data_IF_097523580679
#
_entry.id   IF_097523580679
#
_cell.length_a   1.000
_cell.length_b   1.000
_cell.length_c   1.000
_cell.angle_alpha   90.00
_cell.angle_beta   90.00
_cell.angle_gamma   90.00
#
_symmetry.space_group_name_H-M   'P 1'
#
loop_
_entity.id
_entity.type
_entity.pdbx_description
1 polymer ?
#
# COMPACT_ATOMS: atom_id res chain seq x y z
N UNK A 1 8.23 -28.69 -18.99
CA UNK A 1 10.02 -28.45 -18.67
C UNK A 1 10.31 -26.62 -18.67
N UNK A 2 10.10 -26.01 -19.95
CA UNK A 2 9.91 -25.06 -19.97
C UNK A 2 8.98 -24.03 -18.72
N UNK A 3 8.13 -24.60 -19.02
CA UNK A 3 6.82 -24.02 -18.09
C UNK A 3 7.05 -23.93 -16.42
N UNK A 4 7.37 -25.01 -16.28
CA UNK A 4 8.24 -24.98 -14.69
C UNK A 4 9.72 -24.29 -14.30
N UNK A 5 10.18 -24.34 -15.48
CA UNK A 5 11.35 -23.47 -15.50
C UNK A 5 10.82 -21.69 -15.64
N UNK A 6 10.15 -21.48 -16.21
CA UNK A 6 9.48 -20.29 -16.28
C UNK A 6 8.69 -19.86 -14.96
N UNK A 7 8.28 -20.28 -14.27
CA UNK A 7 7.39 -20.24 -12.86
C UNK A 7 8.50 -20.26 -12.05
N UNK A 8 9.67 -21.11 -12.00
CA UNK A 8 10.19 -21.23 -10.87
C UNK A 8 11.35 -19.87 -11.07
N UNK A 9 12.06 -19.47 -12.26
CA UNK A 9 12.45 -17.94 -12.47
C UNK A 9 11.17 -16.84 -11.72
N UNK A 10 10.28 -16.62 -12.29
CA UNK A 10 9.15 -15.79 -11.83
C UNK A 10 9.27 -15.96 -10.08
N UNK A 11 8.97 -16.42 -9.92
CA UNK A 11 9.09 -17.11 -8.06
C UNK A 11 10.32 -16.74 -7.79
N UNK A 12 11.15 -16.71 -8.47
CA UNK A 12 13.07 -16.82 -7.89
C UNK A 12 12.71 -15.18 -7.94
N UNK A 13 12.36 -14.32 -8.91
CA UNK A 13 12.52 -12.43 -9.39
C UNK A 13 11.71 -11.55 -8.17
N UNK A 14 10.66 -12.72 -8.22
CA UNK A 14 9.76 -12.28 -7.16
C UNK A 14 10.01 -12.03 -5.94
N UNK A 15 10.39 -13.51 -4.95
CA UNK A 15 10.86 -13.52 -4.18
C UNK A 15 11.74 -12.91 -3.73
N UNK A 16 13.27 -12.89 -4.71
CA UNK A 16 14.13 -11.24 -4.71
C UNK A 16 13.66 -9.94 -4.63
N UNK A 17 13.15 -9.74 -5.63
CA UNK A 17 12.54 -8.07 -5.33
C UNK A 17 11.38 -7.96 -3.58
N UNK A 18 10.64 -8.56 -2.97
CA UNK A 18 10.13 -8.71 -2.24
C UNK A 18 11.71 -8.42 -0.88
N UNK A 19 12.34 -9.67 -0.82
CA UNK A 19 13.28 -9.31 -0.11
C UNK A 19 14.28 -8.29 0.00
N UNK A 20 14.46 -7.64 -1.24
CA UNK A 20 15.41 -6.34 -1.42
C UNK A 20 14.46 -5.03 -1.02
N UNK A 21 13.05 -5.16 -1.20
CA UNK A 21 11.91 -4.36 -0.79
C UNK A 21 12.34 -3.93 0.71
N UNK A 22 11.85 -5.48 1.65
CA UNK A 22 11.82 -5.72 3.06
C UNK A 22 13.54 -4.89 3.34
N UNK A 23 13.95 -5.49 3.29
CA UNK A 23 15.58 -5.03 3.55
C UNK A 23 15.91 -3.72 3.51
N UNK A 24 15.36 -2.95 2.64
CA UNK A 24 15.30 -1.35 2.12
C UNK A 24 14.32 -1.03 3.54
N UNK A 25 13.17 -1.14 3.22
CA UNK A 25 12.01 -0.41 4.29
C UNK A 25 11.65 -1.52 5.50
N UNK A 26 12.16 -2.55 5.85
CA UNK A 26 11.40 -2.62 7.19
C UNK A 26 11.89 -1.68 8.47
N UNK A 27 12.85 -0.92 8.64
CA UNK A 27 12.75 -0.39 9.31
C UNK A 27 12.21 1.21 9.72
N UNK A 28 12.11 1.32 8.56
CA UNK A 28 11.07 3.03 8.01
C UNK A 28 9.50 2.32 7.94
N UNK A 29 9.14 1.19 8.19
CA UNK A 29 7.61 0.21 7.97
C UNK A 29 7.45 0.20 9.96
N UNK A 30 8.10 -0.83 10.14
CA UNK A 30 8.55 -0.27 12.04
C UNK A 30 7.89 0.92 12.77
N UNK A 31 9.02 2.05 12.23
CA UNK A 31 8.87 2.94 12.74
C UNK A 31 7.25 3.70 12.49
N UNK A 32 7.15 3.73 11.08
CA UNK A 32 6.30 4.50 10.87
C UNK A 32 4.68 3.63 11.26
N UNK A 33 4.90 2.56 11.22
CA UNK A 33 3.45 1.89 12.19
C UNK A 33 3.21 2.37 13.37
N UNK A 34 4.41 2.36 14.52
CA UNK A 34 4.57 2.53 15.40
C UNK A 34 3.56 4.20 15.67
N UNK A 35 4.30 4.51 14.78
CA UNK A 35 3.80 6.60 15.03
C UNK A 35 2.22 6.50 14.29
N UNK A 36 2.23 5.79 13.25
CA UNK A 36 0.36 5.47 12.87
C UNK A 36 -0.82 4.86 14.23
N UNK A 37 0.00 4.07 14.83
CA UNK A 37 -1.03 4.00 16.01
C UNK A 37 -1.23 5.04 17.37
N UNK A 38 -0.41 5.83 17.08
CA UNK A 38 -1.19 7.28 18.16
C UNK A 38 -2.49 7.75 17.57
N UNK A 39 -3.01 7.81 16.37
CA UNK A 39 -3.88 8.42 15.99
C UNK A 39 -5.62 7.32 16.27
N UNK A 40 -5.22 5.78 16.53
CA UNK A 40 -6.38 4.71 16.96
C UNK A 40 -6.52 5.15 18.54
N UNK A 41 -7.44 6.06 18.61
CA UNK A 41 -8.06 6.32 20.01
C UNK A 41 -7.80 5.03 20.96
N UNK A 42 -7.58 5.57 21.50
CA UNK A 42 -7.89 4.58 22.94
C UNK A 42 -8.75 4.82 24.04
N UNK A 43 -9.40 3.75 24.86
CA UNK A 43 -10.52 4.00 25.51
C UNK A 43 -11.65 4.84 25.63
N UNK A 44 -11.05 6.03 25.96
CA UNK A 44 -11.84 7.32 26.21
C UNK A 44 -12.85 7.67 25.32
N UNK A 45 -13.00 7.53 24.09
CA UNK A 45 -13.61 7.78 22.97
C UNK A 45 -14.30 7.22 22.13
N UNK A 46 -14.24 6.01 22.11
CA UNK A 46 -15.42 5.02 21.94
C UNK A 46 -15.05 3.67 20.77
N UNK A 47 -16.01 3.20 19.78
CA UNK A 47 -15.17 2.44 18.86
C UNK A 47 -14.47 2.96 18.13
N UNK A 48 -13.02 2.39 17.82
CA UNK A 48 -12.26 2.93 16.91
C UNK A 48 -12.49 1.98 15.25
N UNK A 49 -13.47 2.90 14.43
CA UNK A 49 -13.94 3.16 12.98
C UNK A 49 -12.68 2.99 12.53
N UNK A 50 -11.66 3.39 12.74
CA UNK A 50 -10.15 3.87 12.20
C UNK A 50 -9.47 2.42 11.84
N UNK A 51 -9.95 1.17 11.95
CA UNK A 51 -8.96 0.00 11.90
C UNK A 51 -10.03 -0.64 10.70
N UNK A 52 -9.04 -1.23 9.91
CA UNK A 52 -10.04 -2.11 8.51
C UNK A 52 -11.02 -3.46 9.76
N UNK A 53 -10.84 -3.72 10.24
CA UNK A 53 -11.12 -5.28 10.57
C UNK A 53 -13.05 -4.58 10.72
N UNK A 54 -13.38 -3.48 10.43
CA UNK A 54 -14.74 -3.02 10.93
C UNK A 54 -15.19 -3.37 10.08
N UNK A 55 -14.63 -3.26 8.76
CA UNK A 55 -15.33 -2.84 7.29
C UNK A 55 -15.60 -4.01 6.42
N UNK A 56 -15.41 -5.60 7.19
CA UNK A 56 -15.23 -6.91 6.43
C UNK A 56 -16.70 -6.93 6.06
N UNK A 57 -17.02 -7.16 4.42
CA UNK A 57 -18.36 -7.82 4.01
C UNK A 57 -19.03 -5.89 3.73
N UNK A 58 -18.56 -4.69 4.07
CA UNK A 58 -18.92 -4.12 4.27
C UNK A 58 -20.13 -3.36 3.03
N UNK A 59 -19.23 -3.85 1.72
CA UNK A 59 -19.82 -3.31 0.48
C UNK A 59 -20.39 -4.79 -0.55
N UNK A 60 -21.11 -5.49 0.30
CA UNK A 60 -21.13 -7.13 0.04
C UNK A 60 -21.77 -6.83 -1.21
N UNK A 61 -21.85 -6.87 -2.51
CA UNK A 61 -22.57 -7.42 -3.83
C UNK A 61 -22.40 -5.75 -4.06
N UNK A 62 -22.00 -4.77 -3.99
CA UNK A 62 -21.83 -3.20 -4.48
C UNK A 62 -21.05 -3.11 -5.45
N UNK A 63 -21.22 -2.87 -6.72
CA UNK A 63 -20.39 -2.58 -8.14
C UNK A 63 -19.30 -1.40 -7.38
N UNK A 64 -17.93 -2.01 -7.81
CA UNK A 64 -16.79 -1.18 -7.39
C UNK A 64 -15.91 -0.49 -8.12
N UNK A 65 -15.40 0.56 -8.29
CA UNK A 65 -14.13 0.99 -9.64
C UNK A 65 -13.04 1.27 -9.28
N UNK A 66 -12.00 0.27 -9.48
CA UNK A 66 -10.57 0.49 -8.92
C UNK A 66 -9.65 0.86 -9.65
N UNK A 67 -9.48 2.68 -9.49
CA UNK A 67 -8.83 3.77 -10.58
C UNK A 67 -7.47 3.62 -9.91
N UNK A 68 -6.26 3.35 -11.19
CA UNK A 68 -5.11 2.78 -10.76
C UNK A 68 -5.05 4.56 -11.83
N UNK A 69 -3.94 4.55 -11.62
CA UNK A 69 -2.61 5.98 -12.43
C UNK A 69 -2.23 5.93 -13.97
N UNK A 70 -2.68 4.52 -14.47
CA UNK A 70 -1.91 4.38 -15.90
C UNK A 70 -2.70 5.38 -16.84
N UNK A 71 -1.62 5.27 -17.86
CA UNK A 71 -1.76 6.39 -18.91
C UNK A 71 -3.50 6.44 -19.51
N UNK A 72 -3.87 5.73 -19.50
CA UNK A 72 -5.50 5.41 -20.22
C UNK A 72 -6.78 6.01 -19.33
N UNK A 73 -6.04 6.52 -18.32
CA UNK A 73 -6.90 6.89 -17.29
C UNK A 73 -7.32 8.17 -17.80
N UNK A 74 -6.84 8.92 -18.13
CA UNK A 74 -7.47 10.25 -19.37
C UNK A 74 -8.22 10.00 -20.18
N UNK A 75 -8.62 9.07 -20.86
CA UNK A 75 -9.63 8.43 -21.94
C UNK A 75 -10.72 7.90 -20.99
N UNK A 76 -10.09 7.50 -19.45
CA UNK A 76 -11.62 7.20 -19.17
C UNK A 76 -12.43 7.52 -17.87
N UNK A 77 -12.34 9.25 -18.00
CA UNK A 77 -12.78 10.07 -16.81
C UNK A 77 -14.13 10.41 -17.09
N UNK A 78 -14.28 10.10 -18.15
CA UNK A 78 -15.89 10.72 -18.76
C UNK A 78 -16.49 9.30 -18.32
N UNK A 79 -16.12 8.08 -18.68
CA UNK A 79 -16.94 6.93 -18.10
C UNK A 79 -16.85 7.04 -16.36
N UNK A 80 -15.86 6.52 -16.12
CA UNK A 80 -15.92 6.65 -14.46
C UNK A 80 -16.69 7.90 -13.89
N UNK A 81 -16.68 9.38 -14.31
CA UNK A 81 -18.08 9.83 -13.87
C UNK A 81 -19.31 9.86 -13.76
N UNK A 82 -19.51 8.70 -15.21
CA UNK A 82 -21.01 8.43 -15.54
C UNK A 82 -21.45 7.30 -14.71
N UNK A 83 -20.02 6.44 -14.36
CA UNK A 83 -20.58 5.16 -13.43
C UNK A 83 -20.35 5.63 -11.47
N UNK A 84 -19.92 6.81 -11.23
CA UNK A 84 -19.80 6.76 -9.87
C UNK A 84 -21.02 7.34 -9.36
N UNK A 85 -22.30 7.29 -9.98
CA UNK A 85 -23.30 7.57 -9.57
C UNK A 85 -24.08 6.50 -8.53
N UNK A 86 -23.47 5.34 -9.41
CA UNK A 86 -23.79 3.61 -8.74
C UNK A 86 -22.57 2.30 -8.35
N UNK A 87 -21.90 3.30 -8.42
CA UNK A 87 -20.62 2.56 -7.68
C UNK A 87 -19.76 3.19 -6.64
N UNK A 88 -19.25 2.28 -6.05
CA UNK A 88 -18.14 2.98 -5.25
C UNK A 88 -16.98 2.86 -5.87
N UNK A 89 -16.58 4.17 -5.43
CA UNK A 89 -15.04 4.57 -6.17
C UNK A 89 -13.75 4.46 -5.09
N UNK A 90 -12.93 3.50 -5.02
CA UNK A 90 -11.73 3.17 -4.80
C UNK A 90 -11.06 3.60 -5.63
N UNK A 91 -10.31 4.45 -5.48
CA UNK A 91 -8.62 5.16 -5.84
C UNK A 91 -7.13 4.90 -5.37
N UNK A 92 -6.29 4.34 -5.99
CA UNK A 92 -5.21 4.57 -5.38
C UNK A 92 -4.47 6.06 -5.87
N UNK A 93 -3.87 6.32 -4.58
CA UNK A 93 -3.11 7.54 -4.18
C UNK A 93 -2.91 8.53 -5.11
N UNK A 94 -2.28 7.69 -6.36
CA UNK A 94 -1.21 8.42 -7.60
C UNK A 94 -3.03 9.02 -8.49
N UNK A 95 -3.56 8.20 -8.40
CA UNK A 95 -4.89 8.75 -9.18
C UNK A 95 -5.95 9.54 -8.74
N UNK A 96 -5.27 10.19 -7.71
CA UNK A 96 -6.60 10.71 -6.96
C UNK A 96 -6.82 12.44 -7.83
N UNK A 97 -5.37 13.06 -8.58
CA UNK A 97 -5.32 14.31 -8.98
C UNK A 97 -6.07 13.98 -10.04
N UNK A 98 -5.65 13.44 -11.31
CA UNK A 98 -6.52 13.06 -12.30
C UNK A 98 -8.36 13.27 -12.28
N UNK A 99 -8.27 12.50 -11.23
CA UNK A 99 -10.12 12.36 -10.78
C UNK A 99 -10.89 13.81 -9.96
N UNK A 100 -9.70 14.38 -9.43
CA UNK A 100 -10.18 15.40 -8.35
C UNK A 100 -10.81 16.76 -9.92
N UNK A 101 -9.51 16.69 -10.79
CA UNK A 101 -9.27 18.23 -11.46
C UNK A 101 -10.39 17.37 -13.06
N UNK A 102 -10.98 16.44 -12.78
CA UNK A 102 -12.34 16.09 -13.65
C UNK A 102 -13.67 16.19 -13.14
N UNK A 103 -13.81 16.75 -11.79
CA UNK A 103 -14.54 16.42 -10.82
C UNK A 103 -15.65 15.47 -10.58
N UNK A 104 -14.65 14.33 -10.10
CA UNK A 104 -14.71 13.34 -10.10
C UNK A 104 -13.78 13.05 -8.36
N UNK A 105 -14.90 13.04 -6.88
CA UNK A 105 -14.67 12.68 -5.95
C UNK A 105 -14.45 11.34 -5.81
N UNK A 106 -13.27 10.56 -5.55
CA UNK A 106 -13.51 9.29 -4.62
C UNK A 106 -13.79 9.21 -3.69
N UNK A 107 -14.65 8.14 -3.09
CA UNK A 107 -15.36 7.92 -1.66
C UNK A 107 -14.04 7.24 -0.97
N UNK A 108 -13.36 6.22 -1.56
CA UNK A 108 -11.96 5.96 -0.98
C UNK A 108 -10.68 6.13 -1.53
N UNK A 109 -9.95 6.58 -1.30
CA UNK A 109 -8.46 6.45 -1.35
C UNK A 109 -7.58 5.51 -0.61
N UNK A 110 -7.38 4.23 -1.67
CA UNK A 110 -5.56 3.91 -1.16
C UNK A 110 -4.18 3.78 -1.02
N UNK A 111 -3.96 3.84 0.29
CA UNK A 111 -2.46 4.50 0.58
C UNK A 111 -1.37 3.04 0.99
N UNK A 112 -0.53 2.42 0.47
CA UNK A 112 0.58 1.82 0.68
C UNK A 112 1.80 1.93 1.10
N UNK A 113 2.16 3.06 0.58
CA UNK A 113 3.99 3.82 0.86
C UNK A 113 4.00 4.56 1.28
N UNK A 114 5.27 3.91 2.55
CA UNK A 114 5.64 4.08 3.74
C UNK A 114 6.61 5.67 3.42
N UNK A 115 6.96 6.08 1.90
CA UNK A 115 8.24 7.22 1.78
C UNK A 115 7.25 8.19 1.86
N UNK A 116 7.87 9.59 2.33
CA UNK A 116 7.09 10.84 2.20
C UNK A 116 6.85 10.98 1.00
N UNK A 117 7.36 10.76 -0.15
CA UNK A 117 6.95 11.38 -1.48
C UNK A 117 5.42 10.90 -1.33
N UNK A 118 4.73 10.34 -0.89
CA UNK A 118 3.37 9.62 -0.79
C UNK A 118 2.55 10.72 -0.63
N UNK A 119 2.80 11.99 0.45
CA UNK A 119 2.30 13.23 0.90
C UNK A 119 1.65 13.80 -0.42
N UNK A 120 2.84 13.56 -1.80
CA UNK A 120 2.65 14.52 -2.80
C UNK A 120 1.19 14.36 -3.88
N UNK A 121 0.83 13.21 -3.56
CA UNK A 121 -0.10 12.90 -4.26
C UNK A 121 -1.58 13.21 -4.16
N UNK A 122 -1.43 13.44 -2.53
CA UNK A 122 -2.89 14.05 -1.97
C UNK A 122 -2.68 15.71 -1.34
N UNK A 123 -1.03 15.97 -1.66
CA UNK A 123 -1.07 17.57 -0.79
C UNK A 123 -1.90 18.40 -1.57
N UNK A 124 -2.40 19.59 -1.12
CA UNK A 124 -3.59 20.57 -1.57
C UNK A 124 -4.48 19.83 -2.30
N UNK A 125 -5.06 18.86 -2.07
CA UNK A 125 -6.48 18.65 -2.20
C UNK A 125 -7.48 18.62 -1.29
N UNK A 126 -8.60 18.81 -1.70
CA UNK A 126 -9.89 18.73 -0.73
C UNK A 126 -10.24 17.56 -0.79
N UNK A 127 -10.00 16.47 0.30
CA UNK A 127 -10.40 14.97 1.12
C UNK A 127 -11.64 15.01 1.90
N UNK A 128 -11.53 15.91 2.12
CA UNK A 128 -13.22 16.11 3.50
C UNK A 128 -14.55 15.16 3.43
N UNK A 129 -14.21 14.29 1.85
CA UNK A 129 -15.36 13.92 1.75
C UNK A 129 -14.73 12.13 1.35
N UNK A 130 -13.73 12.08 1.60
CA UNK A 130 -13.08 10.79 0.67
C UNK A 130 -12.32 10.10 2.22
N UNK A 131 -12.69 8.88 2.69
CA UNK A 131 -11.75 8.08 3.57
C UNK A 131 -10.44 7.32 3.09
N UNK A 132 -9.50 7.81 3.58
CA UNK A 132 -8.48 7.61 3.47
C UNK A 132 -7.94 5.80 4.04
N UNK A 133 -8.01 5.01 3.38
CA UNK A 133 -7.65 3.56 3.92
C UNK A 133 -5.98 3.19 3.83
N UNK A 134 -5.07 3.41 4.99
CA UNK A 134 -4.03 3.54 4.72
C UNK A 134 -2.94 2.35 5.77
N UNK A 135 -2.10 1.20 5.07
CA UNK A 135 -1.67 1.38 5.87
C UNK A 135 -0.68 1.37 6.81
N UNK A 136 -0.92 1.02 7.73
CA UNK A 136 0.22 1.23 9.49
C UNK A 136 1.81 2.07 8.51
N UNK A 137 1.90 0.84 7.58
CA UNK A 137 3.36 1.53 7.53
C UNK A 137 3.53 2.84 6.45
N UNK A 138 2.41 3.68 6.14
CA UNK A 138 2.34 4.77 5.56
C UNK A 138 3.00 5.75 6.38
N UNK A 139 3.42 7.31 5.59
CA UNK A 139 4.45 8.14 6.60
C UNK A 139 3.50 9.07 7.40
N UNK A 140 3.44 8.73 8.41
CA UNK A 140 2.88 9.23 9.48
C UNK A 140 1.96 10.72 9.58
N UNK A 141 2.91 11.49 8.74
CA UNK A 141 2.68 13.09 8.70
C UNK A 141 1.37 12.88 7.50
N UNK A 142 0.60 12.20 6.97
CA UNK A 142 -0.54 11.74 5.93
C UNK A 142 -1.96 12.06 7.05
N UNK A 143 -1.27 11.40 7.79
CA UNK A 143 -3.15 11.77 9.17
C UNK A 143 -2.27 13.09 9.45
N UNK A 144 -1.36 14.02 9.91
CA UNK A 144 -1.28 15.81 9.97
C UNK A 144 -1.70 16.62 8.29
N UNK A 145 -1.51 16.18 7.69
CA UNK A 145 -1.43 16.83 6.37
C UNK A 145 -2.69 16.76 5.95
N UNK A 146 -3.97 15.66 6.27
CA UNK A 146 -5.38 15.82 5.60
C UNK A 146 -6.23 15.58 7.08
N UNK A 147 -6.39 16.66 7.66
CA UNK A 147 -6.73 16.26 9.22
C UNK A 147 -8.61 16.72 8.79
N UNK A 148 -9.17 16.36 7.99
CA UNK A 148 -10.77 16.96 7.63
C UNK A 148 -10.93 15.38 7.14
N UNK A 149 -9.76 14.65 6.94
CA UNK A 149 -9.82 12.96 5.84
C UNK A 149 -10.44 12.12 6.95
N UNK A 150 -11.27 11.32 6.98
CA UNK A 150 -10.89 9.88 8.31
C UNK A 150 -10.01 9.17 7.42
N UNK A 151 -9.18 8.66 8.35
CA UNK A 151 -8.56 7.68 8.47
C UNK A 151 -8.90 6.49 8.95
N UNK A 152 -8.45 4.82 8.17
CA UNK A 152 -8.88 3.71 8.64
C UNK A 152 -7.50 2.78 8.13
N UNK A 153 -6.79 2.72 9.29
CA UNK A 153 -5.73 1.53 8.92
C UNK A 153 -5.76 0.16 9.10
N UNK A 154 -4.88 -0.16 8.10
CA UNK A 154 -5.29 -1.73 7.48
C UNK A 154 -3.55 -1.92 7.82
N UNK A 155 -3.13 -3.30 7.97
CA UNK A 155 -1.78 -4.00 8.02
C UNK A 155 -1.71 -4.87 6.47
N UNK A 156 -0.64 -4.92 6.12
CA UNK A 156 -0.06 -6.23 4.60
C UNK A 156 0.37 -7.13 5.00
N UNK A 157 -0.06 -8.21 4.41
CA UNK A 157 0.47 -9.56 5.12
C UNK A 157 0.49 -10.05 3.34
N UNK A 158 1.42 -11.25 3.13
CA UNK A 158 1.91 -12.41 2.01
C UNK A 158 1.57 -13.44 2.92
N UNK A 159 0.52 -14.31 2.38
CA UNK A 159 0.23 -15.61 2.77
C UNK A 159 1.22 -16.55 1.81
N UNK A 160 1.61 -17.67 2.02
CA UNK A 160 2.38 -18.69 1.46
C UNK A 160 2.00 -20.41 2.52
N UNK A 161 2.71 -20.91 1.74
CA UNK A 161 2.68 -22.21 2.54
C UNK A 161 4.04 -22.83 2.57
N UNK A 162 4.25 -23.29 4.04
CA UNK A 162 5.49 -24.09 4.19
C UNK A 162 6.14 -25.34 3.40
N UNK A 163 6.83 -25.92 3.36
CA UNK A 163 7.20 -27.20 2.71
C UNK A 163 5.88 -28.22 3.30
N UNK A 164 5.07 -28.36 4.30
CA UNK A 164 4.25 -29.38 4.83
C UNK A 164 2.91 -28.67 4.70
N UNK A 165 3.01 -27.79 3.66
CA UNK A 165 2.24 -27.10 3.32
C UNK A 165 0.99 -26.42 4.14
N UNK A 166 1.70 -26.33 5.25
CA UNK A 166 1.02 -25.24 6.64
C UNK A 166 1.31 -23.75 5.81
N UNK A 167 -0.47 -22.93 5.83
CA UNK A 167 -0.10 -21.47 5.49
C UNK A 167 0.90 -20.69 6.92
N UNK A 168 1.59 -19.97 6.36
CA UNK A 168 2.16 -18.98 6.86
C UNK A 168 1.88 -17.65 6.38
N UNK A 169 2.01 -17.18 7.22
CA UNK A 169 1.11 -15.26 7.48
C UNK A 169 2.66 -14.68 7.52
N UNK A 170 3.47 -13.54 6.85
CA UNK A 170 4.52 -12.92 6.90
C UNK A 170 3.81 -11.77 6.47
N UNK A 171 3.60 -11.16 7.91
CA UNK A 171 2.76 -9.24 7.70
C UNK A 171 4.35 -8.38 7.99
N UNK A 172 4.14 -6.92 7.40
CA UNK A 172 4.66 -5.77 7.70
C UNK A 172 5.06 -5.90 9.18
N UNK A 173 6.56 -5.21 9.31
CA UNK A 173 7.28 -5.10 10.69
C UNK A 173 6.07 -3.89 11.35
N UNK A 174 6.08 -4.17 12.56
CA UNK A 174 4.91 -3.14 13.32
C UNK A 174 3.67 -4.25 13.43
N UNK A 175 3.09 -5.02 12.53
CA UNK A 175 1.76 -5.66 12.41
C UNK A 175 1.37 -6.32 13.95
N UNK A 176 1.66 -7.47 13.82
CA UNK A 176 2.00 -8.20 15.50
C UNK A 176 1.84 -7.43 16.51
N UNK A 177 2.65 -6.46 16.75
CA UNK A 177 2.53 -5.57 17.92
C UNK A 177 1.56 -4.78 17.85
N UNK A 178 1.28 -4.24 16.73
CA UNK A 178 -0.15 -3.33 16.76
C UNK A 178 -1.59 -4.27 16.92
N UNK A 179 -1.96 -5.54 16.39
CA UNK A 179 -2.23 -6.25 16.44
C UNK A 179 -2.56 -6.74 18.46
N UNK A 180 -1.75 -7.25 19.14
CA UNK A 180 -1.35 -7.71 19.83
C UNK A 180 -2.07 -6.39 21.22
N UNK A 181 -2.48 -5.25 21.32
CA UNK A 181 -2.55 -3.85 21.66
C UNK A 181 -3.93 -3.64 21.44
N UNK A 182 -4.03 -3.86 19.96
CA UNK A 182 -5.87 -3.08 19.35
C UNK A 182 -6.31 -4.11 19.16
N UNK A 183 -6.08 -5.59 19.16
CA UNK A 183 -6.89 -6.45 18.58
C UNK A 183 -6.97 -6.46 17.02
N UNK A 184 -7.52 -7.17 16.64
CA UNK A 184 -7.39 -7.49 15.19
C UNK A 184 -7.73 -5.81 14.19
N UNK A 185 -6.27 -5.72 13.46
CA UNK A 185 -6.36 -4.51 12.44
C UNK A 185 -7.33 -4.97 10.98
N UNK A 186 -7.27 -5.73 10.61
CA UNK A 186 -7.55 -6.01 9.43
C UNK A 186 -5.53 -5.87 8.34
N UNK A 187 -5.65 -7.45 7.97
CA UNK A 187 -4.72 -7.47 6.80
C UNK A 187 -4.99 -7.45 5.38
N UNK A 188 -4.25 -6.72 4.51
CA UNK A 188 -4.88 -6.40 3.43
C UNK A 188 -3.46 -7.89 2.57
N UNK A 189 -4.24 -8.45 1.43
CA UNK A 189 -2.46 -9.12 0.51
C UNK A 189 -2.17 -7.39 -0.54
N UNK A 190 -0.84 -7.82 -0.95
CA UNK A 190 -0.23 -7.03 -2.04
C UNK A 190 0.53 -7.53 -2.84
N UNK A 191 0.43 -7.51 -3.95
CA UNK A 191 1.56 -7.66 -5.04
C UNK A 191 2.43 -6.88 -5.46
N UNK A 192 2.70 -6.09 -4.19
CA UNK A 192 3.82 -5.09 -4.57
C UNK A 192 3.41 -3.63 -5.03
N UNK A 193 1.91 -3.22 -5.29
CA UNK A 193 1.49 -1.69 -5.57
C UNK A 193 0.20 -1.82 -5.18
N UNK A 194 -0.13 -0.56 -5.10
CA UNK A 194 -1.34 0.74 -3.98
C UNK A 194 -2.32 -0.58 -4.84
N UNK A 195 -2.37 -0.90 -6.32
CA UNK A 195 -3.72 -1.02 -7.12
C UNK A 195 -3.65 -2.64 -6.89
N UNK A 196 -2.85 -3.48 -6.22
CA UNK A 196 -3.20 -4.92 -5.77
C UNK A 196 -3.48 -4.81 -4.89
N UNK A 197 -3.23 -4.04 -3.97
CA UNK A 197 -3.06 -3.65 -2.20
C UNK A 197 -5.04 -3.33 -2.46
N UNK A 198 -5.76 -2.55 -2.72
CA UNK A 198 -6.74 -1.97 -2.96
C UNK A 198 -7.79 -2.61 -3.81
N UNK A 199 -7.35 -3.82 -4.40
CA UNK A 199 -7.91 -4.88 -4.59
C UNK A 199 -8.27 -5.89 -4.05
N UNK A 200 -7.33 -6.17 -3.12
CA UNK A 200 -7.77 -6.89 -1.95
C UNK A 200 -8.53 -6.43 -0.85
N UNK A 201 -8.71 -4.94 -1.07
CA UNK A 201 -9.39 -4.13 -0.49
C UNK A 201 -11.17 -4.40 -0.53
N UNK A 202 -11.25 -4.33 -1.64
CA UNK A 202 -12.01 -4.57 -2.30
C UNK A 202 -13.02 -6.07 -2.33
N UNK A 203 -11.92 -7.13 -2.15
CA UNK A 203 -12.42 -8.24 -2.03
C UNK A 203 -12.59 -8.50 0.07
N UNK A 204 -12.23 -7.59 0.56
CA UNK A 204 -12.22 -7.25 1.96
C UNK A 204 -13.58 -7.41 2.04
N UNK A 205 -13.77 -5.81 1.20
CA UNK A 205 -15.57 -5.36 1.49
C UNK A 205 -16.80 -6.16 1.13
N UNK A 206 -16.04 -7.43 0.42
CA UNK A 206 -17.35 -8.34 -0.66
C UNK A 206 -18.20 -7.74 -1.77
N UNK A 207 -17.19 -6.11 -2.20
CA UNK A 207 -17.74 -5.96 -3.61
C UNK A 207 -17.61 -6.44 -4.48
N UNK A 208 -18.74 -7.02 -5.62
CA UNK A 208 -18.85 -7.35 -6.82
C UNK A 208 -20.14 -6.58 -7.38
N UNK A 209 -19.76 -6.55 -9.27
CA UNK A 209 -18.60 -6.67 -9.61
C UNK A 209 -17.30 -5.56 -9.25
N UNK A 210 -15.65 -6.30 -9.46
CA UNK A 210 -15.15 -5.31 -9.38
C UNK A 210 -14.63 -5.09 -10.78
N UNK A 211 -14.51 -3.18 -11.11
CA UNK A 211 -14.05 -2.52 -12.21
C UNK A 211 -12.85 -2.36 -12.12
N UNK A 212 -11.99 -2.41 -13.06
CA UNK A 212 -10.92 -2.01 -13.24
C UNK A 212 -11.01 -0.96 -14.62
N UNK A 213 -10.42 -0.08 -13.64
CA UNK A 213 -10.27 1.19 -14.70
C UNK A 213 -8.74 2.23 -14.12
N UNK A 214 -8.03 2.25 -15.64
CA UNK A 214 -6.79 3.18 -15.68
C UNK A 214 -5.51 1.95 -15.13
N UNK A 215 -6.04 0.69 -15.32
CA UNK A 215 -4.88 -0.37 -14.84
C UNK A 215 -4.26 -0.76 -15.96
N UNK A 216 -2.97 0.12 -16.74
CA UNK A 216 -2.49 -0.31 -17.64
C UNK A 216 -1.50 -1.06 -17.71
N UNK A 217 -0.83 -1.37 -16.95
CA UNK A 217 0.08 -2.07 -16.57
C UNK A 217 1.62 -2.40 -17.76
N UNK A 218 1.33 -1.12 -17.94
CA UNK A 218 2.14 -0.89 -19.24
C UNK A 218 3.04 0.44 -19.37
N UNK A 219 3.61 0.44 -20.18
CA UNK A 219 3.87 1.93 -20.72
C UNK A 219 3.24 2.65 -21.43
N UNK A 220 1.68 2.24 -21.68
CA UNK A 220 1.21 2.96 -22.38
C UNK A 220 1.60 4.68 -23.34
N UNK A 221 1.33 4.50 -24.29
CA UNK A 221 1.57 5.60 -25.02
C UNK A 221 3.83 6.28 -24.60
N UNK A 222 4.55 5.43 -24.19
CA UNK A 222 5.70 5.94 -23.55
C UNK A 222 5.53 6.98 -22.42
N UNK A 223 4.39 6.88 -21.72
CA UNK A 223 4.18 7.35 -20.40
C UNK A 223 3.75 6.36 -18.87
N UNK A 224 4.51 7.27 -18.46
CA UNK A 224 4.89 6.33 -16.64
C UNK A 224 3.35 6.09 -15.90
N UNK A 225 2.73 7.23 -16.33
CA UNK A 225 1.52 7.59 -15.41
C UNK A 225 0.41 8.87 -16.13
N UNK A 226 -1.17 8.91 -15.75
CA UNK A 226 -1.67 9.83 -16.11
C UNK A 226 -1.49 11.18 -16.33
N UNK A 227 -1.52 11.82 -16.87
CA UNK A 227 -1.15 13.32 -17.07
C UNK A 227 -1.96 14.22 -16.11
N UNK A 228 -1.53 14.93 -15.29
CA UNK A 228 -2.11 15.38 -14.61
C UNK A 228 -2.08 14.87 -13.05
N UNK A 229 -1.25 13.85 -12.88
CA UNK A 229 -0.66 13.04 -11.34
C UNK A 229 0.36 13.85 -10.62
N UNK A 230 0.83 13.55 -9.58
CA UNK A 230 1.87 14.53 -9.34
C UNK A 230 3.03 14.54 -9.55
N UNK A 231 3.84 13.59 -10.22
CA UNK A 231 4.52 13.08 -11.06
C UNK A 231 4.59 14.09 -12.67
N UNK A 232 3.79 14.31 -13.09
CA UNK A 232 3.60 15.56 -13.83
C UNK A 232 3.69 17.28 -13.61
N UNK A 233 3.23 17.52 -12.18
CA UNK A 233 3.55 18.51 -11.26
C UNK A 233 4.94 18.84 -11.25
N UNK A 234 5.53 17.61 -10.63
CA UNK A 234 6.84 17.71 -10.20
C UNK A 234 7.47 17.86 -11.68
N UNK A 235 7.30 17.73 -12.46
CA UNK A 235 7.91 17.48 -13.56
C UNK A 235 7.93 19.10 -14.96
N UNK A 236 6.70 19.67 -14.55
CA UNK A 236 6.44 20.48 -15.04
C UNK A 236 7.55 21.84 -15.11
N UNK A 237 8.16 21.77 -13.41
CA UNK A 237 9.18 22.79 -12.96
C UNK A 237 10.41 22.69 -13.59
N UNK A 238 10.63 21.60 -14.05
CA UNK A 238 11.92 20.85 -14.55
C UNK A 238 11.72 20.94 -16.52
N UNK A 239 10.52 20.97 -17.18
CA UNK A 239 10.35 21.37 -18.38
C UNK A 239 10.74 22.25 -19.02
N UNK A 240 11.50 22.20 -19.67
CA UNK A 240 11.88 23.16 -21.07
C UNK A 240 12.18 22.68 -22.38
N UNK A 241 12.75 23.78 -23.52
CA UNK A 241 12.62 23.33 -24.73
C UNK A 241 13.61 22.25 -24.87
N UNK A 242 14.67 21.56 -24.25
CA UNK A 242 15.52 20.27 -24.71
C UNK A 242 15.25 19.18 -23.97
N UNK A 243 13.92 19.23 -22.60
CA UNK A 243 13.99 18.39 -22.26
C UNK A 243 11.88 18.52 -21.72
N UNK A 244 11.44 17.53 -22.56
CA UNK A 244 10.08 17.52 -22.85
C UNK A 244 9.83 16.48 -21.60
N UNK A 245 8.33 16.41 -21.49
CA UNK A 245 7.74 15.30 -21.02
C UNK A 245 8.22 13.93 -21.54
N UNK A 246 7.80 13.22 -22.54
CA UNK A 246 8.57 12.28 -23.79
C UNK A 246 9.45 12.29 -23.33
N UNK A 247 10.66 12.95 -23.12
CA UNK A 247 12.44 13.01 -23.09
C UNK A 247 12.18 12.46 -21.42
N UNK A 248 11.86 12.81 -20.94
CA UNK A 248 11.85 12.17 -19.54
C UNK A 248 11.39 11.19 -19.42
N UNK A 249 9.98 10.73 -19.32
CA UNK A 249 8.85 9.42 -19.54
C UNK A 249 10.00 8.41 -20.24
N UNK A 250 10.74 8.72 -21.71
CA UNK A 250 11.94 7.89 -22.35
C UNK A 250 13.21 7.53 -21.53
N UNK A 251 13.41 8.49 -20.90
CA UNK A 251 14.85 8.27 -19.73
C UNK A 251 14.52 7.57 -18.45
N UNK A 252 13.09 7.45 -17.91
CA UNK A 252 12.70 6.27 -16.84
C UNK A 252 13.10 4.78 -17.46
N UNK A 253 11.78 5.01 -18.42
CA UNK A 253 11.66 3.94 -18.93
C UNK A 253 12.75 3.01 -19.61
N UNK A 254 13.74 3.98 -20.39
CA UNK A 254 15.24 3.02 -20.41
C UNK A 254 15.92 2.62 -19.40
N UNK A 255 15.81 2.98 -18.27
CA UNK A 255 16.35 2.32 -16.98
C UNK A 255 16.13 1.11 -16.57
N UNK A 256 14.74 0.44 -17.45
CA UNK A 256 13.89 -0.64 -16.81
C UNK A 256 14.51 -1.78 -18.16
N UNK A 257 14.73 -3.02 -18.13
CA UNK A 257 14.61 -4.13 -18.65
C UNK A 257 12.63 -4.12 -19.26
N UNK A 258 12.83 -3.86 -20.83
CA UNK A 258 11.85 -3.64 -20.95
C UNK A 258 11.55 -5.00 -22.04
N UNK A 259 10.15 -5.47 -21.94
CA UNK A 259 9.41 -6.63 -22.40
C UNK A 259 8.06 -6.06 -23.11
N UNK A 260 7.64 -7.00 -24.42
CA UNK A 260 6.76 -6.88 -25.15
C UNK A 260 5.51 -7.64 -24.16
N UNK A 261 4.30 -6.78 -23.97
CA UNK A 261 3.40 -7.69 -23.30
C UNK A 261 2.00 -7.49 -24.30
N UNK A 262 1.39 -8.51 -23.87
CA UNK A 262 -0.39 -8.64 -25.01
C UNK A 262 -0.89 -7.36 -24.83
N UNK A 263 -1.71 -6.21 -25.26
CA UNK A 263 -2.13 -5.26 -25.95
C UNK A 263 -3.71 -5.88 -25.24
N UNK A 264 -4.61 -4.96 -24.97
CA UNK A 264 -5.96 -5.15 -25.17
C UNK A 264 -6.72 -5.28 -26.22
N UNK A 265 -5.29 -4.57 -27.65
CA UNK A 265 -5.77 -4.54 -28.86
C UNK A 265 -5.26 -5.68 -29.46
N UNK A 266 -6.20 -6.56 -29.76
CA UNK A 266 -6.21 -7.89 -30.60
C UNK A 266 -4.78 -8.26 -31.26
N UNK A 267 -4.45 -9.05 -31.24
CA UNK A 267 -2.97 -9.47 -31.71
C UNK A 267 -1.53 -8.21 -31.90
N UNK A 268 -2.11 -7.15 -31.03
CA UNK A 268 -0.83 -6.33 -30.91
C UNK A 268 0.02 -6.78 -29.26
N UNK A 269 1.17 -5.97 -29.15
CA UNK A 269 1.73 -6.10 -28.13
C UNK A 269 2.42 -4.31 -28.06
N UNK A 270 2.54 -4.17 -26.45
CA UNK A 270 3.13 -3.02 -26.01
C UNK A 270 3.92 -2.78 -25.12
N UNK A 271 4.80 -2.28 -24.81
CA UNK A 271 5.85 -1.98 -24.16
C UNK A 271 5.68 -2.25 -22.28
N UNK A 272 5.95 -3.21 -22.03
CA UNK A 272 5.60 -3.29 -20.36
C UNK A 272 7.45 -3.65 -19.69
N UNK A 273 7.10 -3.45 -18.86
CA UNK A 273 8.86 -4.10 -18.03
C UNK A 273 8.28 -5.21 -16.95
N UNK A 274 9.40 -6.09 -16.66
CA UNK A 274 9.09 -6.83 -15.64
C UNK A 274 8.54 -6.80 -14.28
N UNK A 275 8.52 -5.31 -13.60
CA UNK A 275 7.60 -5.29 -12.21
C UNK A 275 6.37 -4.81 -12.48
N UNK A 276 6.23 -4.13 -13.80
CA UNK A 276 4.62 -3.88 -14.42
C UNK A 276 3.89 -5.11 -14.16
N UNK A 277 4.87 -6.45 -15.01
CA UNK A 277 3.62 -7.77 -15.46
C UNK A 277 4.00 -8.56 -14.23
N UNK A 278 4.70 -8.50 -13.00
CA UNK A 278 4.85 -8.89 -11.42
C UNK A 278 3.18 -8.68 -10.70
N UNK A 279 2.81 -7.15 -10.78
CA UNK A 279 1.32 -6.74 -10.76
C UNK A 279 0.50 -6.83 -11.73
N UNK A 280 0.81 -6.98 -12.96
CA UNK A 280 -0.09 -7.93 -13.81
C UNK A 280 -0.86 -9.25 -13.51
N UNK A 281 0.38 -10.10 -13.47
CA UNK A 281 0.10 -11.43 -12.92
C UNK A 281 -0.51 -11.69 -11.96
N UNK A 282 -0.39 -11.12 -10.82
CA UNK A 282 -0.87 -10.78 -9.66
C UNK A 282 -2.22 -10.29 -9.59
N UNK A 283 -3.02 -9.75 -10.39
CA UNK A 283 -4.32 -9.24 -10.84
C UNK A 283 -4.54 -11.03 -11.59
N UNK A 284 -4.28 -11.15 -12.58
CA UNK A 284 -4.63 -12.82 -13.28
C UNK A 284 -4.77 -14.03 -12.53
N UNK A 285 -3.50 -14.28 -11.49
CA UNK A 285 -3.64 -15.33 -10.66
C UNK A 285 -4.44 -14.78 -9.07
N UNK A 286 -4.87 -13.82 -8.72
CA UNK A 286 -6.05 -13.70 -7.93
C UNK A 286 -7.27 -13.66 -8.42
N UNK A 287 -7.46 -13.13 -9.97
CA UNK A 287 -9.05 -13.31 -10.38
C UNK A 287 -9.24 -15.07 -10.92
N UNK A 288 -8.04 -16.00 -11.19
CA UNK A 288 -8.00 -17.32 -11.18
C UNK A 288 -8.40 -17.90 -10.10
N UNK A 289 -8.09 -17.50 -9.08
CA UNK A 289 -8.47 -18.36 -7.73
C UNK A 289 -9.96 -17.70 -7.26
N UNK A 290 -10.26 -17.13 -7.61
CA UNK A 290 -11.89 -16.47 -7.41
C UNK A 290 -12.90 -16.46 -8.37
N UNK A 291 -13.33 -17.57 -8.39
CA UNK A 291 -14.05 -17.80 -10.07
C UNK A 291 -15.40 -17.31 -9.70
N UNK A 292 -15.82 -17.04 -8.95
CA UNK A 292 -16.88 -16.41 -8.05
C UNK A 292 -17.12 -15.22 -8.11
N UNK A 293 -16.08 -14.12 -8.33
CA UNK A 293 -15.99 -12.74 -8.19
C UNK A 293 -15.89 -12.43 -9.97
N UNK A 294 -16.92 -11.47 -10.27
CA UNK A 294 -16.85 -10.53 -11.07
C UNK A 294 -15.87 -9.61 -11.33
N UNK A 295 -14.93 -9.44 -12.34
CA UNK A 295 -13.66 -8.59 -12.40
C UNK A 295 -14.03 -8.61 -13.56
N UNK A 296 -14.35 -7.30 -14.16
CA UNK A 296 -14.07 -6.28 -15.39
C UNK A 296 -13.33 -5.30 -15.75
N UNK A 297 -12.32 -5.59 -16.78
CA UNK A 297 -11.54 -4.63 -17.19
C UNK A 297 -11.87 -3.59 -18.13
N UNK A 298 -12.28 -2.19 -17.55
CA UNK A 298 -12.80 -1.07 -18.15
C UNK A 298 -11.55 0.17 -18.60
N UNK A 299 -10.27 -0.71 -19.08
CA UNK A 299 -8.68 -0.05 -18.94
C UNK A 299 -9.07 0.52 -20.48
N UNK A 300 -9.07 1.49 -20.50
CA UNK A 300 -9.20 2.59 -22.13
C UNK A 300 -8.07 1.85 -22.92
N UNK A 301 -6.89 1.65 -22.72
CA UNK A 301 -5.89 1.13 -23.43
C UNK A 301 -4.90 0.61 -22.22
N UNK A 302 -3.24 -0.38 -23.03
CA UNK A 302 -2.84 -1.47 -21.86
C UNK A 302 -2.73 -2.44 -22.21
N UNK A 303 -2.04 -3.05 -21.40
CA UNK A 303 -1.67 -4.71 -21.21
C UNK A 303 -3.59 -5.15 -20.57
N UNK A 304 -3.36 -6.92 -21.49
CA UNK A 304 -4.19 -7.42 -21.19
C UNK A 304 -4.45 -8.29 -20.07
N UNK A 305 -5.11 -7.75 -18.89
CA UNK A 305 -5.37 -8.90 -17.42
C UNK A 305 -5.91 -10.28 -17.91
N UNK A 306 -5.51 -11.62 -17.89
CA UNK A 306 -6.66 -12.45 -18.18
C UNK A 306 -7.32 -12.48 -17.01
N UNK A 307 -8.49 -13.41 -17.25
CA UNK A 307 -9.29 -13.40 -16.48
C UNK A 307 -10.34 -12.17 -16.43
N UNK A 308 -10.11 -11.34 -16.46
CA UNK A 308 -10.84 -10.00 -16.21
C UNK A 308 -12.21 -9.75 -17.73
N UNK A 309 -13.17 -9.85 -17.42
CA UNK A 309 -13.88 -9.66 -18.26
C UNK A 309 -13.91 -8.11 -19.00
N UNK A 310 -13.77 -8.17 -20.36
CA UNK A 310 -13.60 -6.92 -21.51
C UNK A 310 -14.85 -6.59 -22.12
N UNK A 311 -16.10 -5.83 -22.24
CA UNK A 311 -16.91 -5.90 -22.51
C UNK A 311 -16.76 -4.65 -24.01
N UNK A 312 -17.53 -5.39 -24.97
CA UNK A 312 -16.86 -4.78 -26.18
C UNK A 312 -17.23 -3.44 -26.59
N UNK A 313 -17.95 -2.52 -25.56
CA UNK A 313 -18.39 -1.24 -25.30
C UNK A 313 -17.81 -0.56 -24.23
N UNK A 314 -17.35 0.68 -24.00
CA UNK A 314 -16.55 1.62 -22.93
C UNK A 314 -17.43 2.68 -22.99
N UNK A 315 -18.95 2.53 -23.83
CA UNK A 315 -19.85 3.44 -23.28
C UNK A 315 -20.69 3.40 -21.96
N UNK A 316 -21.17 4.30 -21.20
CA UNK A 316 -21.77 4.35 -20.03
C UNK A 316 -23.18 3.61 -19.75
N UNK A 317 -24.31 3.70 -20.63
CA UNK A 317 -25.16 3.41 -21.33
C UNK A 317 -25.02 2.03 -21.66
N UNK A 318 -24.19 1.07 -22.08
CA UNK A 318 -24.57 -0.26 -22.56
C UNK A 318 -24.15 -1.25 -21.29
N UNK A 319 -23.02 -0.42 -20.15
CA UNK A 319 -22.65 -0.43 -19.28
C UNK A 319 -23.39 -1.19 -18.30
N UNK A 320 -23.85 0.20 -18.00
CA UNK A 320 -24.96 -0.02 -16.86
C UNK A 320 -26.38 -1.02 -17.21
N UNK A 321 -26.54 -1.44 -18.31
CA UNK A 321 -27.27 -2.36 -18.85
C UNK A 321 -26.45 -3.94 -18.79
N UNK A 322 -25.44 -3.95 -18.76
CA UNK A 322 -25.16 -5.62 -18.69
C UNK A 322 -24.50 -5.70 -17.09
N UNK A 323 -23.97 -4.87 -16.57
CA UNK A 323 -23.25 -4.90 -15.09
C UNK A 323 -24.77 -5.08 -14.14
N UNK A 324 -26.08 -4.90 -14.51
CA UNK A 324 -27.00 -4.64 -14.06
C UNK A 324 -27.26 -4.09 -13.26
N UNK A 325 -26.68 -2.61 -13.65
CA UNK A 325 -26.34 -1.58 -12.10
C UNK A 325 -27.91 -1.13 -12.41
N UNK A 326 -28.71 -0.88 -11.36
CA UNK A 326 -29.76 -0.11 -11.54
C UNK A 326 -29.83 1.10 -10.53
N UNK A 327 -30.39 2.57 -11.15
CA UNK A 327 -30.96 3.29 -10.96
C UNK A 327 -30.71 3.46 -9.11
N UNK A 328 -32.00 2.88 -8.56
CA UNK A 328 -31.95 2.48 -7.11
C UNK A 328 -30.50 1.70 -6.73
N UNK A 329 -29.61 1.47 -6.88
CA UNK A 329 -28.24 0.98 -5.95
C UNK A 329 -27.87 1.77 -5.10
N UNK A 330 -28.11 1.38 -3.91
CA UNK A 330 -27.77 2.20 -2.97
C UNK A 330 -26.07 2.41 -2.72
N UNK A 331 -25.13 1.94 -3.59
CA UNK A 331 -24.01 1.76 -3.43
C UNK A 331 -22.98 3.12 -3.16
N UNK A 332 -23.43 4.36 -3.94
CA UNK A 332 -23.10 5.63 -3.84
C UNK A 332 -23.46 6.13 -2.06
N UNK A 333 -24.78 6.29 -2.10
CA UNK A 333 -24.98 6.68 -1.00
C UNK A 333 -24.27 5.82 0.67
N UNK A 334 -24.49 4.39 0.32
CA UNK A 334 -23.65 3.55 1.83
C UNK A 334 -22.20 4.41 1.00
N UNK A 335 -21.56 3.97 0.44
CA UNK A 335 -20.20 4.79 0.31
C UNK A 335 -19.77 6.24 0.86
N UNK A 336 -20.97 7.12 0.63
CA UNK A 336 -21.15 8.59 1.56
C UNK A 336 -21.21 8.62 2.64
N UNK A 337 -21.77 7.49 3.59
CA UNK A 337 -21.73 6.88 4.63
C UNK A 337 -20.95 5.97 5.42
N UNK A 338 -19.49 5.96 5.19
CA UNK A 338 -18.55 4.77 5.75
C UNK A 338 -18.77 4.40 6.94
N UNK A 339 -19.21 5.59 7.58
CA UNK A 339 -18.53 5.83 9.13
C UNK A 339 -20.14 4.56 9.42
N UNK A 340 -20.97 4.53 9.23
CA UNK A 340 -22.63 3.90 9.43
C UNK A 340 -21.66 1.90 9.20
N UNK A 341 -21.13 1.87 8.23
CA UNK A 341 -20.86 0.71 7.71
C UNK A 341 -19.51 -0.22 8.51
N UNK A 342 -18.63 0.24 9.73
CA UNK A 342 -18.22 0.53 10.74
C UNK A 342 -18.54 -1.05 11.86
N UNK A 343 -18.54 -1.91 11.64
CA UNK A 343 -18.56 -3.12 13.03
C UNK A 343 -18.64 -2.32 14.15
N UNK A 344 -19.31 -2.45 15.50
CA UNK A 344 -18.85 -1.34 17.17
C UNK A 344 -18.47 -3.53 17.25
N UNK A 345 -16.81 -2.95 17.72
CA UNK A 345 -16.48 -3.94 18.74
C UNK A 345 -16.30 -3.34 20.10
N UNK A 346 -15.47 -3.98 21.34
CA UNK A 346 -15.00 -3.53 22.46
C UNK A 346 -13.76 -2.93 22.36
N UNK A 347 -14.22 -2.00 23.72
CA UNK A 347 -12.92 -1.26 23.88
C UNK A 347 -12.05 -2.04 23.81
N UNK A 348 -10.43 -1.79 23.67
CA UNK A 348 -9.40 -1.99 24.06
C UNK A 348 -8.49 -1.12 24.85
N UNK A 349 -7.75 -1.17 25.81
CA UNK A 349 -6.60 -0.41 26.81
C UNK A 349 -5.57 -0.45 26.38
N UNK A 350 -4.96 0.19 26.16
CA UNK A 350 -3.90 0.43 25.46
C UNK A 350 -2.53 1.66 25.69
N UNK A 351 -1.57 1.18 26.29
CA UNK A 351 -0.64 2.15 26.92
C UNK A 351 0.78 1.93 26.34
N UNK A 352 0.75 1.32 24.99
CA UNK A 352 1.56 0.77 24.41
C UNK A 352 2.85 1.57 23.99
N UNK A 353 1.79 3.25 23.70
CA UNK A 353 2.83 3.93 22.99
C UNK A 353 4.19 4.60 24.16
N UNK A 354 3.34 4.82 24.89
CA UNK A 354 4.10 5.03 26.76
C UNK A 354 4.95 4.25 27.23
N UNK A 355 4.86 3.00 26.86
CA UNK A 355 5.31 1.69 27.14
C UNK A 355 6.66 1.71 26.33
N UNK A 356 6.24 1.69 24.91
CA UNK A 356 7.66 1.52 24.10
C UNK A 356 8.66 2.56 23.70
N UNK A 357 7.68 3.85 24.28
CA UNK A 357 8.81 4.98 23.97
C UNK A 357 9.91 5.20 25.73
N UNK A 358 9.39 4.47 26.61
CA UNK A 358 10.33 4.53 28.06
C UNK A 358 11.17 3.27 27.37
N UNK A 359 10.17 2.24 26.54
CA UNK A 359 11.95 1.09 26.44
C UNK A 359 12.72 1.37 25.52
N UNK A 360 12.83 2.52 24.52
CA UNK A 360 13.22 2.90 23.57
C UNK A 360 14.54 3.69 24.14
N UNK A 361 13.40 4.76 24.88
CA UNK A 361 14.51 5.67 25.76
C UNK A 361 15.50 4.95 26.58
N UNK A 362 15.32 3.81 27.14
CA UNK A 362 15.98 3.66 28.32
C UNK A 362 17.00 2.73 27.60
N UNK A 363 16.30 1.83 26.65
CA UNK A 363 18.10 1.54 25.74
C UNK A 363 18.86 2.07 24.91
N UNK A 364 18.37 3.25 24.67
CA UNK A 364 19.33 4.66 23.99
C UNK A 364 19.55 4.88 24.83
N UNK A 365 19.78 5.62 26.27
CA UNK A 365 20.49 5.66 27.46
C UNK A 365 21.62 4.69 27.81
N UNK A 366 21.43 3.36 27.34
CA UNK A 366 22.04 2.52 28.18
C UNK A 366 23.60 2.36 26.71
N UNK A 367 22.56 2.54 25.40
CA UNK A 367 23.60 2.56 24.27
C UNK A 367 24.38 3.65 24.03
N UNK A 368 24.39 4.86 24.91
CA UNK A 368 24.99 6.17 24.92
C UNK A 368 26.12 6.04 25.85
N UNK A 369 25.95 5.37 27.17
CA UNK A 369 26.91 5.23 28.25
C UNK A 369 27.39 4.08 28.34
N UNK A 370 27.48 3.16 26.98
CA UNK A 370 28.23 1.93 26.80
C UNK A 370 27.72 0.75 28.22
N UNK A 371 27.07 1.11 29.15
CA UNK A 371 27.42 -0.10 29.89
C UNK A 371 27.29 -1.19 29.33
N UNK A 372 28.10 -2.33 30.17
CA UNK A 372 28.34 -3.67 29.60
C UNK A 372 27.32 -4.61 29.93
N UNK A 373 26.39 -4.04 30.55
CA UNK A 373 25.53 -4.96 31.05
C UNK A 373 24.10 -4.93 29.43
N UNK A 374 24.34 -3.95 28.15
CA UNK A 374 24.16 -3.73 27.66
C UNK A 374 23.40 -4.71 26.14
N UNK A 375 23.90 -6.23 26.29
CA UNK A 375 23.44 -7.56 25.34
C UNK A 375 22.10 -7.89 26.24
N UNK A 376 21.85 -8.12 27.33
CA UNK A 376 20.57 -8.65 27.99
C UNK A 376 20.04 -7.80 27.75
N UNK A 377 19.95 -6.17 27.47
CA UNK A 377 18.91 -5.62 27.39
C UNK A 377 18.45 -5.47 26.28
N UNK A 378 19.53 -5.15 25.06
CA UNK A 378 19.13 -5.55 23.64
C UNK A 378 18.00 -6.94 23.34
N UNK A 379 18.34 -7.90 24.24
CA UNK A 379 18.02 -8.85 24.17
C UNK A 379 16.48 -8.76 24.59
N UNK A 380 16.33 -8.64 26.07
CA UNK A 380 15.08 -8.42 26.43
C UNK A 380 14.31 -7.56 25.60
N UNK A 381 14.47 -6.61 24.90
CA UNK A 381 13.96 -5.31 23.93
C UNK A 381 13.35 -6.15 23.24
N UNK A 382 13.95 -6.81 22.43
CA UNK A 382 13.80 -7.76 20.95
C UNK A 382 12.93 -9.04 21.60
N UNK A 383 12.98 -9.26 22.33
CA UNK A 383 11.71 -10.67 23.36
C UNK A 383 10.42 -9.76 23.27
N UNK A 384 10.80 -8.59 24.35
CA UNK A 384 9.25 -7.75 24.43
C UNK A 384 8.76 -6.98 23.27
N UNK A 385 9.62 -7.12 21.90
CA UNK A 385 9.01 -6.07 20.78
C UNK A 385 9.54 -7.45 19.45
N UNK A 386 9.29 -8.66 19.13
CA UNK A 386 9.89 -9.07 18.26
C UNK A 386 9.72 -8.26 16.76
N UNK A 387 9.17 -7.68 16.37
CA UNK A 387 8.60 -6.97 15.29
C UNK A 387 9.62 -5.29 15.00
N UNK A 388 10.50 -5.57 16.51
CA UNK A 388 11.52 -4.28 16.68
C UNK A 388 12.85 -4.90 16.10
N UNK A 389 13.03 -5.95 15.79
CA UNK A 389 14.08 -6.65 14.72
C UNK A 389 14.32 -5.84 13.24
N UNK A 390 13.47 -5.44 12.93
CA UNK A 390 13.40 -4.43 11.63
C UNK A 390 14.56 -3.65 11.86
N UNK A 391 14.82 -3.21 12.69
CA UNK A 391 15.91 -2.01 13.28
C UNK A 391 17.32 -2.74 13.58
N UNK A 392 17.26 -4.12 13.28
CA UNK A 392 18.85 -4.63 13.28
C UNK A 392 19.14 -5.27 12.24
N UNK A 393 18.51 -5.40 11.11
CA UNK A 393 18.30 -6.24 10.15
C UNK A 393 19.32 -5.88 9.44
N UNK A 394 19.64 -4.61 9.35
CA UNK A 394 21.31 -3.63 8.15
C UNK A 394 22.55 -4.37 9.10
N UNK A 395 22.58 -4.27 10.15
CA UNK A 395 23.39 -4.74 11.14
C UNK A 395 23.64 -5.91 11.16
N UNK A 396 22.79 -6.56 11.17
CA UNK A 396 22.92 -8.44 11.42
C UNK A 396 22.98 -8.82 10.28
N UNK A 397 23.33 -8.29 8.77
CA UNK A 397 23.14 -8.48 7.38
C UNK A 397 24.59 -8.29 7.25
N UNK A 398 25.36 -7.01 7.47
CA UNK A 398 26.66 -6.44 7.44
C UNK A 398 27.79 -7.42 8.27
N UNK A 399 27.51 -8.30 9.65
CA UNK A 399 27.92 -8.66 10.70
C UNK A 399 27.62 -10.49 10.02
N UNK A 400 26.91 -10.76 9.40
CA UNK A 400 26.89 -12.17 8.72
C UNK A 400 27.41 -12.73 7.33
N UNK A 401 28.12 -11.32 6.94
CA UNK A 401 28.36 -11.29 5.52
C UNK A 401 30.34 -11.11 5.63
N UNK A 402 30.61 -10.42 7.02
CA UNK A 402 31.74 -10.28 7.41
C UNK A 402 32.43 -11.47 9.04
N UNK A 403 31.45 -12.09 8.83
CA UNK A 403 31.86 -12.42 10.54
C UNK A 403 33.53 -12.91 11.25
N UNK A 404 33.98 -13.52 9.49
CA UNK A 404 35.39 -13.95 9.83
C UNK A 404 36.28 -13.08 9.96
N UNK A 405 35.88 -11.73 9.67
CA UNK A 405 37.11 -10.46 9.28
C UNK A 405 36.73 -9.26 10.72
N UNK A 406 35.62 -9.80 11.36
CA UNK A 406 35.41 -8.96 12.56
C UNK A 406 35.59 -9.46 14.09
N UNK A 407 36.41 -9.12 14.74
CA UNK A 407 36.64 -9.34 16.40
C UNK A 407 35.02 -9.11 17.43
N UNK A 408 34.59 -9.85 18.13
CA UNK A 408 33.17 -10.11 18.92
C UNK A 408 32.91 -8.82 19.23
N UNK A 409 34.10 -7.74 19.72
CA UNK A 409 33.65 -6.30 20.02
C UNK A 409 33.28 -5.92 18.91
N UNK A 410 33.98 -5.83 17.91
CA UNK A 410 33.79 -4.68 16.39
C UNK A 410 32.40 -5.22 16.19
N UNK A 411 31.43 -6.56 16.30
CA UNK A 411 30.18 -6.83 16.01
C UNK A 411 29.43 -5.92 16.70
N UNK A 412 29.50 -6.03 18.12
CA UNK A 412 28.75 -5.64 18.67
C UNK A 412 29.20 -4.09 18.72
N UNK A 413 29.70 -3.56 18.62
CA UNK A 413 30.31 -2.06 18.40
C UNK A 413 29.46 -1.80 16.96
N UNK A 414 29.21 -2.79 15.67
CA UNK A 414 28.51 -2.33 14.79
C UNK A 414 26.92 -2.33 14.95
N UNK A 415 26.55 -3.46 16.01
CA UNK A 415 25.21 -3.28 16.22
C UNK A 415 24.62 -1.83 16.74
N UNK A 416 25.46 -1.77 17.91
CA UNK A 416 25.16 -0.80 18.66
C UNK A 416 24.75 0.70 18.10
N UNK A 417 26.08 1.07 17.10
CA UNK A 417 25.81 2.08 16.40
C UNK A 417 24.29 1.69 15.48
N UNK A 418 23.88 0.92 14.95
CA UNK A 418 23.03 0.81 13.80
C UNK A 418 21.77 0.66 14.79
N UNK A 419 21.80 0.44 15.95
CA UNK A 419 20.54 0.24 16.25
C UNK A 419 20.62 1.84 17.23
N UNK A 420 21.61 2.29 17.36
CA UNK A 420 21.04 3.70 18.37
C UNK A 420 20.93 4.33 17.25
N UNK A 421 21.36 4.31 16.32
CA UNK A 421 21.09 5.80 14.70
C UNK A 421 19.37 5.07 14.61
N UNK A 422 18.77 4.28 14.79
CA UNK A 422 17.60 3.87 14.08
C UNK A 422 16.44 4.38 15.61
N UNK A 423 17.44 4.03 16.76
CA UNK A 423 16.13 4.73 17.80
C UNK A 423 16.39 5.84 18.30
N UNK A 424 17.36 6.68 17.64
CA UNK A 424 17.70 8.25 17.88
C UNK A 424 16.32 8.57 16.99
N UNK A 425 15.85 8.10 15.70
CA UNK A 425 15.10 8.56 14.96
C UNK A 425 13.88 8.37 15.14
N UNK A 426 13.30 7.09 16.03
CA UNK A 426 12.06 7.00 16.42
C UNK A 426 12.11 8.08 18.17
N UNK A 427 12.70 7.81 18.95
CA UNK A 427 12.82 8.73 19.82
C UNK A 427 12.55 10.42 19.53
N UNK A 428 13.46 11.18 18.81
CA UNK A 428 12.96 12.21 17.87
C UNK A 428 11.85 12.78 17.91
N UNK A 429 11.11 11.74 17.01
CA UNK A 429 9.83 11.61 16.34
C UNK A 429 8.49 11.28 17.93
N UNK A 430 9.17 11.05 18.89
CA UNK A 430 7.93 10.63 19.50
C UNK A 430 8.01 11.61 20.56
N UNK A 431 9.75 12.52 20.79
CA UNK A 431 9.69 13.51 21.70
C UNK A 431 9.27 14.67 21.49
N UNK A 432 9.44 14.78 19.86
CA UNK A 432 8.71 16.44 19.23
C UNK A 432 6.97 16.57 19.24
N UNK A 433 6.65 15.18 19.56
CA UNK A 433 5.11 15.34 19.49
C UNK A 433 4.12 14.39 20.13
N UNK A 434 4.65 13.65 21.12
CA UNK A 434 3.75 12.88 22.11
C UNK A 434 3.86 14.03 23.84
N UNK A 435 5.18 14.34 23.92
CA UNK A 435 5.23 14.81 25.18
C UNK A 435 4.39 16.12 25.13
N UNK A 436 4.30 17.20 23.82
CA UNK A 436 3.55 18.51 23.54
C UNK A 436 1.99 18.30 23.39
N UNK A 437 1.54 16.74 23.39
CA UNK A 437 -0.24 16.70 23.02
C UNK A 437 -0.74 15.88 24.19
N UNK A 438 0.27 15.15 25.17
CA UNK A 438 0.05 14.99 26.09
C UNK A 438 -0.31 15.66 27.25
#
# INVERSE_FOLDING_TARGET
YNEVETQLQTLFKSGLSDLLTRFEFESIWFRNTLLNLRYIPNQQLGSSEMLLSHYKSCYKGCPAILVGAGPSLRKSLPLIKALSKYCLVVAASTAVKPLLKSGISPQIVHLLDAQVHTLLHLRGEDLSKTAIFADLVCHPKLTEALPNSKFVFSTTAKYYYDAAGKPIQLQTSGAKLAEQHFGPIGSLQSGGSVTTSAFDLLRFFEASPIILVGMDMAWTHRQLHCVGTHHYEKWSTIQNRLKSYEQINETLIQKRVSEPVASLNDGQTILGDHVLNLYRSWFEESIRNLPDLQVWNLTADGALIAGAYRPKSLKAEPLLKELSINETDNCNSKAQNIDEQAQKLKKYKSDLLTNIANSIYSLLKSLQNGDLNTPNQIEEFFQRYPDAIALRKKADSYIKRNYEKLTNERRQAILHKYLKRELEKIDRWLKYRVINNL
#
